data_IF_083026389301
#
_entry.id   IF_083026389301
#
_cell.length_a   1.000
_cell.length_b   1.000
_cell.length_c   1.000
_cell.angle_alpha   90.00
_cell.angle_beta   90.00
_cell.angle_gamma   90.00
#
_symmetry.space_group_name_H-M   'P 1'
#
loop_
_entity.id
_entity.type
_entity.pdbx_description
1 polymer ?
#
# COMPACT_ATOMS: atom_id res chain seq x y z
N UNK A 1 -13.06 18.02 -0.78
CA UNK A 1 -12.99 16.21 -0.88
C UNK A 1 -14.40 16.41 -1.95
N UNK A 2 -14.14 14.84 -2.71
CA UNK A 2 -15.09 14.59 -4.10
C UNK A 2 -16.53 14.55 -2.97
N UNK A 3 -17.08 14.60 -2.13
CA UNK A 3 -18.33 14.63 -1.34
C UNK A 3 -18.78 12.64 -1.96
N UNK A 4 -17.81 11.74 -2.02
CA UNK A 4 -18.53 10.41 -2.23
C UNK A 4 -17.91 9.53 -0.72
N UNK A 5 -18.67 8.37 -0.63
CA UNK A 5 -18.92 7.49 0.68
C UNK A 5 -17.59 6.94 0.62
N UNK A 6 -16.89 6.26 1.94
CA UNK A 6 -15.89 5.58 1.77
C UNK A 6 -16.51 4.22 2.38
N UNK A 7 -16.25 3.14 1.53
CA UNK A 7 -16.15 1.79 1.84
C UNK A 7 -15.28 0.84 1.94
N UNK A 8 -14.89 -0.09 2.95
CA UNK A 8 -13.78 -1.17 3.00
C UNK A 8 -13.50 -1.49 1.55
N UNK A 9 -12.44 -2.06 1.01
CA UNK A 9 -11.67 -2.04 -0.44
C UNK A 9 -10.24 -2.26 -0.29
N UNK A 10 -9.82 -2.62 -1.37
CA UNK A 10 -7.98 -2.51 -1.56
C UNK A 10 -7.55 -1.58 -2.40
N UNK A 11 -6.17 -1.34 -2.34
CA UNK A 11 -5.84 0.01 -3.11
C UNK A 11 -4.33 -0.79 -3.27
N UNK A 12 -3.72 -0.19 -4.31
CA UNK A 12 -2.00 -0.59 -4.70
C UNK A 12 -1.61 0.35 -4.05
N UNK A 13 -0.51 0.39 -3.18
CA UNK A 13 0.63 0.79 -2.53
C UNK A 13 1.75 0.70 -2.99
N UNK A 14 2.25 2.11 -3.81
CA UNK A 14 3.32 2.37 -4.73
C UNK A 14 4.68 3.53 -4.01
N UNK A 15 5.94 2.68 -3.79
CA UNK A 15 6.74 3.69 -3.03
C UNK A 15 7.76 3.78 -3.98
N UNK A 16 8.57 5.04 -4.35
CA UNK A 16 10.11 5.27 -5.11
C UNK A 16 11.07 5.33 -3.93
N UNK A 17 12.15 4.26 -4.05
CA UNK A 17 13.20 3.99 -3.30
C UNK A 17 14.42 5.18 -3.29
N UNK A 18 14.02 6.11 -4.64
CA UNK A 18 15.27 6.33 -5.81
C UNK A 18 16.02 5.35 -6.55
N UNK A 19 16.51 4.23 -5.94
CA UNK A 19 17.46 3.49 -6.68
C UNK A 19 16.74 2.26 -6.73
N UNK A 20 14.97 2.34 -6.65
CA UNK A 20 14.09 1.42 -6.69
C UNK A 20 12.72 1.65 -6.36
N UNK A 21 11.86 0.80 -6.98
CA UNK A 21 10.26 0.56 -6.81
C UNK A 21 9.78 -0.55 -6.29
N UNK A 22 8.76 -0.48 -4.90
CA UNK A 22 8.28 -1.36 -4.46
C UNK A 22 6.54 -1.18 -4.53
N UNK A 23 5.94 -2.14 -4.83
CA UNK A 23 4.56 -2.27 -5.26
C UNK A 23 3.87 -2.93 -4.23
N UNK A 24 3.52 -3.11 -3.47
CA UNK A 24 2.50 -3.64 -2.85
C UNK A 24 0.64 -3.57 -3.09
N UNK A 25 0.29 -5.16 -3.80
CA UNK A 25 -1.06 -4.96 -4.47
C UNK A 25 -2.06 -5.21 -3.35
N UNK A 26 -3.18 -5.35 -3.59
CA UNK A 26 -4.65 -5.25 -2.78
C UNK A 26 -3.99 -5.22 -1.16
N UNK A 27 -3.75 -4.12 -1.08
CA UNK A 27 -3.53 -3.27 0.29
C UNK A 27 -5.37 -3.22 0.89
N UNK A 28 -5.34 -3.46 2.04
CA UNK A 28 -6.67 -3.43 2.77
C UNK A 28 -6.88 -1.70 2.95
N UNK A 29 -7.93 -1.07 2.07
CA UNK A 29 -8.12 0.40 2.59
C UNK A 29 -10.10 0.63 2.78
N UNK A 30 -9.94 1.98 3.37
CA UNK A 30 -11.25 2.48 2.57
C UNK A 30 -11.00 3.44 1.64
N UNK A 31 -12.01 3.10 0.64
CA UNK A 31 -11.84 3.40 -0.74
C UNK A 31 -13.05 4.24 -1.15
N UNK A 32 -12.65 5.42 -1.52
CA UNK A 32 -14.03 6.28 -2.00
C UNK A 32 -14.49 5.82 -2.98
N UNK A 33 -16.18 6.28 -3.26
CA UNK A 33 -16.52 5.35 -4.26
C UNK A 33 -16.64 6.26 -5.63
N UNK A 34 -16.60 7.20 -5.30
CA UNK A 34 -16.41 8.06 -6.75
C UNK A 34 -15.30 8.48 -7.31
N UNK A 35 -14.01 8.64 -6.58
CA UNK A 35 -12.88 8.89 -6.88
C UNK A 35 -11.69 8.01 -7.21
N UNK A 36 -11.82 7.23 -5.87
CA UNK A 36 -10.50 6.05 -5.99
C UNK A 36 -10.00 6.63 -5.28
N UNK A 37 -10.01 7.48 -4.32
CA UNK A 37 -8.92 8.01 -3.49
C UNK A 37 -9.09 6.87 -2.04
N UNK A 38 -7.53 6.32 -1.39
CA UNK A 38 -7.89 5.53 -0.65
C UNK A 38 -7.05 5.83 0.70
N UNK A 39 -7.69 5.38 1.77
CA UNK A 39 -7.12 5.44 2.71
C UNK A 39 -6.82 4.12 4.17
N UNK A 40 -5.67 4.59 4.08
CA UNK A 40 -4.88 3.30 5.05
C UNK A 40 -4.70 3.76 6.30
N UNK A 41 -5.36 2.64 7.04
CA UNK A 41 -5.00 2.54 8.42
C UNK A 41 -4.09 2.14 8.94
N UNK A 42 -3.34 2.77 10.53
CA UNK A 42 -2.35 3.08 10.68
C UNK A 42 -1.84 1.44 11.10
N UNK A 43 -2.71 0.25 11.22
CA UNK A 43 -1.74 -1.23 11.51
C UNK A 43 -1.72 -1.96 9.97
N UNK A 44 -1.93 -1.07 8.80
CA UNK A 44 -1.77 -1.29 7.46
C UNK A 44 -0.53 -0.90 7.40
N UNK A 45 -0.38 0.51 7.41
CA UNK A 45 1.03 1.70 7.03
C UNK A 45 2.07 1.19 7.78
N UNK A 46 2.33 0.33 9.03
CA UNK A 46 2.85 -0.10 9.95
C UNK A 46 3.67 -1.35 9.19
N UNK A 47 2.57 -2.43 8.63
CA UNK A 47 2.92 -3.15 7.79
C UNK A 47 3.92 -2.81 6.40
N UNK A 48 2.95 -2.41 5.91
CA UNK A 48 3.53 -1.08 4.50
C UNK A 48 5.28 -1.21 4.87
N UNK A 49 5.10 -0.13 5.89
CA UNK A 49 6.92 0.39 6.04
C UNK A 49 7.71 -0.74 6.55
N UNK A 50 7.09 -1.99 7.07
CA UNK A 50 8.08 -3.52 7.37
C UNK A 50 8.41 -4.21 5.74
N UNK A 51 7.75 -4.13 4.95
CA UNK A 51 8.04 -4.72 3.25
C UNK A 51 8.86 -3.68 3.01
N UNK A 52 8.94 -2.37 2.70
CA UNK A 52 9.37 -0.95 2.54
C UNK A 52 11.16 -1.13 3.14
N UNK A 53 10.94 -1.57 4.17
CA UNK A 53 12.08 -1.89 4.73
C UNK A 53 13.01 -3.10 4.37
N UNK A 54 12.25 -3.51 4.35
CA UNK A 54 13.10 -5.20 4.07
C UNK A 54 13.29 -5.20 2.65
N UNK A 55 12.90 -4.59 1.29
CA UNK A 55 13.49 -4.49 -0.17
C UNK A 55 14.34 -3.26 0.46
N UNK A 56 14.70 -2.57 0.99
CA UNK A 56 15.29 -1.56 1.53
C UNK A 56 17.21 -2.15 1.64
N UNK A 57 16.46 -3.43 2.51
CA UNK A 57 17.62 -4.02 3.33
C UNK A 57 18.27 -5.29 2.46
N UNK A 58 17.49 -5.54 1.26
CA UNK A 58 17.35 -6.60 -0.31
C UNK A 58 18.15 -5.50 -1.35
N UNK A 59 18.69 -4.18 -1.51
CA UNK A 59 18.74 -3.42 -2.81
C UNK A 59 17.95 -3.79 -3.82
N UNK A 60 16.72 -4.30 -3.37
CA UNK A 60 15.66 -4.44 -4.89
C UNK A 60 15.34 -3.00 -5.53
N UNK A 61 16.05 -3.40 -7.24
CA UNK A 61 15.53 -2.37 -7.91
C UNK A 61 14.01 -1.93 -8.04
N UNK A 62 13.33 -3.18 -8.08
CA UNK A 62 12.15 -3.84 -8.44
C UNK A 62 11.10 -4.76 -7.71
N UNK A 63 10.24 -4.68 -7.09
CA UNK A 63 9.84 -5.56 -6.18
C UNK A 63 8.01 -5.43 -6.52
N UNK A 64 7.04 -5.86 -6.92
CA UNK A 64 5.86 -6.25 -6.75
C UNK A 64 5.24 -7.41 -6.20
N UNK A 65 4.94 -7.25 -4.88
CA UNK A 65 4.08 -8.19 -4.18
C UNK A 65 2.14 -8.08 -3.91
N UNK A 66 2.13 -9.10 -3.43
CA UNK A 66 0.72 -9.01 -2.31
C UNK A 66 0.78 -8.81 -1.07
N UNK A 67 -0.44 -8.18 -0.74
CA UNK A 67 -0.77 -8.32 0.38
C UNK A 67 -0.46 -9.18 1.15
N UNK A 68 -0.13 -9.60 1.98
CA UNK A 68 -0.49 -11.31 3.17
C UNK A 68 -0.61 -9.89 4.49
N UNK A 69 -1.86 -10.63 5.38
CA UNK A 69 -2.24 -10.14 6.29
C UNK A 69 -1.40 -11.82 7.25
N UNK A 70 -0.61 -11.45 7.91
CA UNK A 70 -0.01 -12.24 8.66
C UNK A 70 -0.55 -12.63 10.07
N UNK A 71 -1.54 -13.76 10.11
CA UNK A 71 -2.36 -13.99 11.39
C UNK A 71 -1.64 -13.93 12.56
#
# INVERSE_FOLDING_TARGET
MCGGEKQQGTTTFAVDLRFGVVVVRDVPALVCTKCGDAWIEDFVAARLEQIVSDARRRNTVVEVTQWRQVA
#
